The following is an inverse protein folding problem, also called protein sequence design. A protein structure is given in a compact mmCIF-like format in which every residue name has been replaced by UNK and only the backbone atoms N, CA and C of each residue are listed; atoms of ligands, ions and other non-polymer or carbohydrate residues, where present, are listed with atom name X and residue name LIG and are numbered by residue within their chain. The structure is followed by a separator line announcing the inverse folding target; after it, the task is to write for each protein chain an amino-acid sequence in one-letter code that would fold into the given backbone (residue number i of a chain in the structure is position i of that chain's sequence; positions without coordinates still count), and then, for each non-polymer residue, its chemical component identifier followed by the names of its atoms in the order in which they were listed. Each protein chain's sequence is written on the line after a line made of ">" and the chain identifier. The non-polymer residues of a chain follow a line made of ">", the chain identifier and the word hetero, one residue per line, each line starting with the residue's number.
data_IF_214944882802
#
_entry.id   IF_214944882802
#
_cell.length_a   1.000
_cell.length_b   1.000
_cell.length_c   1.000
_cell.angle_alpha   90.00
_cell.angle_beta   90.00
_cell.angle_gamma   90.00
#
_symmetry.space_group_name_H-M   'P 1'
#
loop_
_entity.id
_entity.type
_entity.pdbx_description
1 polymer ?
#
# COMPACT_ATOMS: atom_id res chain seq x y z
N UNK A 1 3.02 15.51 -8.58
CA UNK A 1 2.99 15.23 -7.54
C UNK A 1 4.19 13.47 -7.81
N UNK A 2 4.91 13.31 -7.17
CA UNK A 2 5.99 12.14 -7.38
C UNK A 2 4.95 10.65 -7.73
N UNK A 3 5.52 10.23 -8.63
CA UNK A 3 4.95 9.30 -8.78
C UNK A 3 5.51 7.60 -8.23
N UNK A 4 4.32 6.89 -7.87
CA UNK A 4 5.14 5.50 -7.89
C UNK A 4 5.22 4.40 -8.99
N UNK A 5 5.94 3.43 -8.67
CA UNK A 5 6.90 2.60 -9.54
C UNK A 5 5.81 1.69 -10.17
N UNK A 6 5.64 0.97 -11.14
CA UNK A 6 4.87 0.31 -11.55
C UNK A 6 4.36 -0.91 -10.44
N UNK A 7 3.25 -1.52 -10.32
CA UNK A 7 2.94 -2.49 -9.40
C UNK A 7 4.19 -3.98 -9.95
N UNK A 8 3.88 -4.54 -8.90
CA UNK A 8 4.84 -6.16 -9.21
C UNK A 8 3.84 -6.88 -8.70
N UNK A 9 3.75 -7.80 -8.99
CA UNK A 9 3.11 -8.95 -8.15
C UNK A 9 3.54 -10.18 -7.64
N UNK A 10 3.87 -10.62 -6.45
CA UNK A 10 4.81 -11.14 -6.15
C UNK A 10 3.85 -12.72 -5.81
N UNK A 11 2.96 -12.81 -6.39
CA UNK A 11 1.79 -14.26 -5.57
C UNK A 11 0.73 -14.45 -6.43
N UNK A 12 0.29 -15.09 -7.05
CA UNK A 12 -1.02 -15.69 -7.88
C UNK A 12 -1.93 -15.48 -6.60
N UNK A 13 -3.25 -15.25 -7.26
CA UNK A 13 -4.26 -14.93 -6.65
C UNK A 13 -5.62 -15.46 -7.59
N UNK A 14 -6.19 -16.69 -6.91
CA UNK A 14 -7.58 -17.08 -7.50
C UNK A 14 -8.57 -16.76 -6.79
N UNK A 15 -9.78 -17.12 -7.36
CA UNK A 15 -10.76 -17.22 -6.97
C UNK A 15 -12.09 -17.70 -7.74
N UNK A 16 -12.87 -18.50 -6.57
CA UNK A 16 -13.14 -19.92 -6.81
C UNK A 16 -12.88 -20.81 -8.39
N UNK A 17 -11.46 -20.78 -8.42
CA UNK A 17 -10.55 -21.54 -9.60
C UNK A 17 -10.47 -21.04 -10.13
N UNK A 18 -10.79 -19.40 -10.40
CA UNK A 18 -10.63 -18.12 -11.39
C UNK A 18 -9.41 -17.56 -10.88
N UNK A 19 -8.55 -17.02 -12.38
CA UNK A 19 -7.00 -16.22 -11.60
C UNK A 19 -7.85 -14.63 -11.43
N UNK A 20 -7.39 -14.16 -10.70
CA UNK A 20 -7.67 -12.51 -10.48
C UNK A 20 -6.54 -11.94 -10.06
N UNK A 21 -6.68 -10.60 -11.36
CA UNK A 21 -5.68 -9.50 -10.81
C UNK A 21 -5.74 -8.92 -10.14
N UNK A 22 -4.97 -8.01 -8.87
CA UNK A 22 -5.06 -7.47 -8.05
C UNK A 22 -4.50 -6.01 -8.26
N UNK A 23 -5.26 -5.05 -8.52
CA UNK A 23 -4.44 -3.76 -8.28
C UNK A 23 -4.28 -2.56 -7.48
N UNK A 24 -3.03 -2.07 -7.78
CA UNK A 24 -2.76 -1.39 -6.27
C UNK A 24 -3.24 0.33 -7.11
N UNK A 25 -4.00 1.25 -6.85
CA UNK A 25 -3.74 2.41 -7.33
C UNK A 25 -3.40 3.74 -6.28
N UNK A 26 -1.83 4.31 -6.03
CA UNK A 26 -1.43 4.74 -5.09
C UNK A 26 -1.44 6.66 -6.02
N UNK A 27 -1.46 7.75 -4.96
CA UNK A 27 -1.40 9.02 -5.52
C UNK A 27 -1.08 10.05 -3.97
N UNK A 28 0.46 10.36 -4.14
CA UNK A 28 0.56 11.25 -3.35
C UNK A 28 -0.20 12.99 -3.62
N UNK A 29 -0.53 13.05 -2.71
CA UNK A 29 -1.93 14.12 -2.82
C UNK A 29 -1.26 15.51 -2.29
N UNK A 30 -0.55 15.58 -1.21
CA UNK A 30 0.33 16.87 -0.65
C UNK A 30 1.80 16.64 -0.28
N UNK A 31 2.16 17.70 0.07
CA UNK A 31 3.48 17.77 1.02
C UNK A 31 4.87 17.67 0.27
N UNK A 32 4.68 17.44 -0.81
CA UNK A 32 5.95 17.02 -1.58
C UNK A 32 5.64 17.98 -2.91
N UNK A 33 7.21 19.10 -3.24
CA UNK A 33 7.03 19.84 -4.48
C UNK A 33 8.31 19.92 -5.37
N UNK A 34 8.46 20.19 -6.58
CA UNK A 34 9.35 20.28 -7.31
C UNK A 34 10.17 20.92 -7.07
N UNK A 35 11.33 21.05 -6.62
CA UNK A 35 12.48 21.77 -6.55
C UNK A 35 13.00 22.71 -7.46
N UNK A 36 13.65 23.37 -7.31
CA UNK A 36 14.75 24.38 -8.53
C UNK A 36 15.47 23.37 -9.15
N UNK A 37 16.23 22.29 -7.95
CA UNK A 37 17.37 21.34 -8.16
C UNK A 37 16.73 20.28 -9.11
N UNK A 38 15.44 20.45 -9.66
CA UNK A 38 14.83 19.36 -10.30
C UNK A 38 15.16 17.83 -9.47
N UNK A 39 14.46 17.80 -8.33
CA UNK A 39 13.72 16.70 -7.52
C UNK A 39 13.12 17.05 -6.68
N UNK A 40 12.21 15.92 -6.31
CA UNK A 40 11.05 16.05 -5.93
C UNK A 40 11.29 16.16 -4.03
N UNK A 41 10.99 17.18 -3.75
CA UNK A 41 11.55 17.77 -2.05
C UNK A 41 10.06 17.48 -1.21
N UNK A 42 10.57 17.43 0.06
CA UNK A 42 9.57 17.68 1.71
C UNK A 42 10.06 18.19 2.05
N UNK A 43 9.42 18.84 3.30
CA UNK A 43 9.84 19.59 4.26
C UNK A 43 9.90 18.50 5.51
N UNK A 44 10.87 18.09 6.43
CA UNK A 44 10.75 17.26 7.32
C UNK A 44 9.98 17.42 8.60
N UNK A 45 9.04 18.94 8.85
CA UNK A 45 8.23 19.13 9.98
C UNK A 45 6.71 19.21 8.68
N UNK A 46 6.67 19.06 7.43
CA UNK A 46 5.89 18.86 7.37
C UNK A 46 4.63 17.18 6.61
N UNK A 47 3.86 17.53 6.97
CA UNK A 47 2.86 16.36 6.82
C UNK A 47 2.66 16.04 5.21
N UNK A 48 2.83 14.92 5.15
CA UNK A 48 2.23 14.07 3.44
C UNK A 48 0.72 13.73 3.34
N UNK A 49 0.22 13.89 2.33
CA UNK A 49 -0.68 12.91 2.49
C UNK A 49 -0.79 11.58 1.40
N UNK A 50 -0.82 10.44 1.21
CA UNK A 50 -0.88 9.41 0.31
C UNK A 50 -2.51 8.81 0.23
N UNK A 51 -2.83 9.08 -0.96
CA UNK A 51 -4.26 7.85 -1.06
C UNK A 51 -3.73 6.85 -1.73
N UNK A 52 -4.45 5.70 -1.55
CA UNK A 52 -4.57 4.18 -1.76
C UNK A 52 -5.63 3.58 -1.80
N UNK A 53 -5.57 3.31 -2.85
CA UNK A 53 -7.23 1.89 -3.20
C UNK A 53 -6.35 0.78 -3.80
N UNK A 54 -7.43 -0.41 -3.59
CA UNK A 54 -6.57 -1.95 -3.84
C UNK A 54 -8.18 -2.43 -4.51
N UNK A 55 -7.84 -3.28 -5.84
CA UNK A 55 -8.80 -3.98 -6.40
C UNK A 55 -9.12 -4.97 -6.98
N UNK A 56 -9.61 -5.77 -7.85
CA UNK A 56 -9.24 -7.04 -7.86
C UNK A 56 -10.31 -7.49 -9.19
N UNK A 57 -9.17 -8.04 -10.26
CA UNK A 57 -10.02 -7.78 -11.27
C UNK A 57 -10.30 -9.29 -12.31
N UNK A 58 -11.03 -10.17 -12.31
CA UNK A 58 -12.49 -9.75 -12.24
C UNK A 58 -12.89 -9.83 -10.89
N UNK A 59 -13.84 -9.30 -10.49
CA UNK A 59 -14.19 -8.96 -9.23
C UNK A 59 -15.40 -10.23 -9.54
N UNK A 60 -15.69 -11.31 -8.14
CA UNK A 60 -16.76 -11.98 -7.81
C UNK A 60 -16.89 -12.05 -6.54
N UNK A 61 -18.80 -11.53 -6.18
CA UNK A 61 -18.96 -11.14 -5.50
C UNK A 61 -19.18 -12.48 -4.39
N UNK A 62 -18.65 -12.31 -2.88
CA UNK A 62 -18.73 -13.08 -2.28
C UNK A 62 -17.99 -14.31 -2.23
N UNK A 63 -16.92 -14.69 -3.31
CA UNK A 63 -15.98 -15.46 -3.84
C UNK A 63 -14.75 -15.73 -2.67
N UNK A 64 -14.39 -17.27 -2.41
CA UNK A 64 -13.11 -17.06 -1.68
C UNK A 64 -12.17 -17.21 -2.45
N UNK A 65 -11.47 -16.26 -1.89
CA UNK A 65 -9.74 -15.67 -2.56
C UNK A 65 -9.06 -17.09 -1.95
N UNK A 66 -7.77 -17.49 -3.06
CA UNK A 66 -6.90 -18.58 -2.29
C UNK A 66 -5.67 -17.77 -2.99
N UNK A 67 -4.71 -17.56 -2.42
CA UNK A 67 -3.55 -17.71 -2.55
C UNK A 67 -2.83 -18.75 -3.32
N UNK A 68 -1.66 -18.63 -4.66
CA UNK A 68 -0.92 -19.31 -4.91
C UNK A 68 0.78 -18.90 -4.54
N UNK A 69 1.25 -19.97 -3.52
CA UNK A 69 2.77 -19.42 -3.41
C UNK A 69 3.60 -20.71 -4.22
N UNK A 70 3.03 -21.12 -5.29
CA UNK A 70 4.06 -21.95 -6.02
C UNK A 70 4.79 -23.56 -5.37
N UNK A 71 4.86 -24.38 -5.53
CA UNK A 71 6.31 -25.46 -5.18
C UNK A 71 4.85 -26.42 -4.56
N UNK A 72 5.29 -27.39 -3.82
CA UNK A 72 4.43 -28.30 -3.19
C UNK A 72 3.69 -28.57 -2.23
N UNK A 73 3.73 -27.07 -1.64
CA UNK A 73 2.40 -26.21 -0.84
C UNK A 73 0.87 -26.05 -2.17
N UNK A 74 -0.13 -26.75 -1.71
CA UNK A 74 -1.43 -26.12 -2.61
C UNK A 74 -1.90 -24.87 -1.85
N UNK A 75 -3.01 -24.35 -3.12
CA UNK A 75 -4.01 -23.28 -2.79
C UNK A 75 -3.93 -23.21 -1.40
N UNK A 76 -3.62 -21.85 -0.79
CA UNK A 76 -4.11 -21.63 0.16
C UNK A 76 -5.44 -20.37 0.35
N UNK A 77 -6.20 -20.55 1.50
CA UNK A 77 -7.45 -19.78 1.47
C UNK A 77 -7.01 -18.28 2.38
N UNK A 78 -7.02 -17.29 1.95
CA UNK A 78 -6.97 -15.93 2.06
C UNK A 78 -8.09 -15.18 2.94
N UNK A 79 -7.76 -15.49 4.65
CA UNK A 79 -8.27 -15.17 5.41
C UNK A 79 -9.25 -13.31 5.54
N UNK A 80 -7.82 -12.23 5.24
CA UNK A 80 -7.93 -11.03 5.25
C UNK A 80 -6.76 -10.63 4.59
N UNK A 81 -7.52 -9.41 3.85
CA UNK A 81 -6.58 -8.60 3.11
C UNK A 81 -5.88 -7.42 3.89
N UNK A 82 -4.48 -7.00 3.79
CA UNK A 82 -4.15 -5.31 4.48
C UNK A 82 -3.38 -4.95 3.94
N UNK A 83 -2.97 -3.65 4.15
CA UNK A 83 -2.24 -2.63 2.85
C UNK A 83 -1.10 -1.93 3.83
N UNK A 84 -0.13 -1.53 3.60
CA UNK A 84 0.68 -0.87 4.30
C UNK A 84 1.76 -0.02 3.57
N UNK A 85 1.76 1.37 4.24
CA UNK A 85 2.82 2.24 3.37
C UNK A 85 4.15 2.06 4.10
N UNK A 86 5.43 1.93 3.69
CA UNK A 86 6.88 2.29 4.38
C UNK A 86 7.67 3.07 2.77
N UNK A 87 8.58 3.49 4.06
CA UNK A 87 9.65 4.61 3.04
C UNK A 87 10.81 3.89 3.49
N UNK A 88 11.67 3.75 2.24
CA UNK A 88 12.96 3.44 2.14
C UNK A 88 14.18 4.30 1.68
N UNK A 89 15.41 4.35 1.72
CA UNK A 89 16.82 5.25 1.31
C UNK A 89 16.46 4.75 -0.25
N UNK A 90 17.25 5.19 -0.90
CA UNK A 90 16.71 5.68 -2.60
C UNK A 90 18.19 4.47 -2.98
N UNK A 91 18.79 4.18 -2.13
CA UNK A 91 19.84 3.25 -2.11
C UNK A 91 19.95 1.79 -2.05
N UNK A 92 17.94 1.61 -1.61
CA UNK A 92 18.32 -0.07 -1.44
C UNK A 92 18.37 -0.47 0.09
N UNK A 93 18.55 -0.01 0.90
CA UNK A 93 19.40 -0.45 2.06
C UNK A 93 18.58 -0.20 3.69
N UNK A 94 18.03 0.84 3.53
CA UNK A 94 17.32 0.99 4.95
C UNK A 94 15.89 1.77 4.89
N UNK A 95 14.98 0.85 5.66
CA UNK A 95 14.38 2.14 6.33
C UNK A 95 13.73 2.68 6.77
N UNK A 96 13.12 3.79 6.34
CA UNK A 96 12.32 4.93 7.16
C UNK A 96 11.20 4.83 8.03
N UNK A 97 11.41 5.13 9.21
CA UNK A 97 10.20 5.09 9.98
C UNK A 97 9.13 6.12 9.58
N UNK A 98 8.35 5.32 9.15
CA UNK A 98 7.12 6.37 8.97
C UNK A 98 5.59 7.06 10.47
N UNK A 99 5.86 7.90 10.51
CA UNK A 99 5.16 8.49 11.64
C UNK A 99 4.00 9.24 11.48
N UNK A 100 2.35 8.44 11.69
CA UNK A 100 1.37 9.44 11.65
C UNK A 100 0.84 10.05 12.75
N UNK A 101 0.23 11.39 12.53
CA UNK A 101 0.01 12.25 13.76
C UNK A 101 -1.85 12.15 13.40
N UNK A 102 -2.42 12.42 14.58
CA UNK A 102 -3.84 12.35 14.63
C UNK A 102 -4.17 14.03 14.70
N UNK A 103 -5.32 15.05 14.11
CA UNK A 103 -5.82 15.94 14.21
C UNK A 103 -5.61 17.02 15.34
N UNK A 104 -5.17 16.00 16.81
CA UNK A 104 -5.09 17.22 17.80
C UNK A 104 -4.21 17.57 18.10
N UNK A 105 -3.91 18.71 18.47
CA UNK A 105 -2.88 19.73 18.77
C UNK A 105 -1.83 19.15 19.31
N UNK A 106 -0.42 19.18 18.93
CA UNK A 106 0.65 19.48 19.57
C UNK A 106 1.08 18.14 20.47
N UNK A 107 0.17 17.27 21.52
CA UNK A 107 0.50 16.65 22.27
C UNK A 107 0.20 15.18 22.33
N UNK A 108 -0.54 15.48 20.90
CA UNK A 108 -1.50 13.74 20.57
C UNK A 108 -0.24 12.44 20.35
N UNK A 109 -0.27 11.15 20.89
CA UNK A 109 0.62 10.16 20.19
C UNK A 109 1.10 10.23 18.57
N UNK A 110 2.17 9.87 19.00
CA UNK A 110 3.07 9.57 17.33
C UNK A 110 3.15 8.21 17.29
N UNK A 111 1.87 7.62 16.52
CA UNK A 111 1.81 6.43 15.84
C UNK A 111 3.17 6.12 14.28
N UNK A 112 3.57 4.94 14.31
CA UNK A 112 3.73 4.38 13.75
C UNK A 112 3.09 3.68 12.46
N UNK A 113 3.08 4.06 10.95
CA UNK A 113 2.33 3.86 10.18
C UNK A 113 2.34 1.77 10.41
N UNK A 114 0.89 1.73 10.67
CA UNK A 114 0.61 0.06 10.74
C UNK A 114 0.20 -0.25 9.49
N UNK A 115 -0.10 -1.41 9.39
CA UNK A 115 -1.04 -2.37 8.18
C UNK A 115 -2.58 -1.99 8.65
N UNK A 116 -3.16 -1.65 7.68
CA UNK A 116 -4.65 -1.43 7.25
C UNK A 116 -5.27 -2.35 6.91
N UNK A 117 -6.20 -3.11 7.79
CA UNK A 117 -7.21 -4.19 7.15
C UNK A 117 -7.89 -3.60 6.11
N UNK A 118 -8.03 -3.86 4.94
CA UNK A 118 -8.91 -3.44 3.91
C UNK A 118 -10.67 -4.75 3.95
N UNK A 119 -11.38 -3.56 4.36
CA UNK A 119 -12.98 -4.07 4.37
C UNK A 119 -13.26 -4.44 2.98
N UNK A 120 -13.52 -5.79 2.81
CA UNK A 120 -14.51 -5.71 1.90
C UNK A 120 -16.02 -5.46 1.81
N UNK A 121 -15.73 -4.28 0.71
CA UNK A 121 -16.53 -3.32 0.27
C UNK A 121 -17.67 -4.67 -0.37
N UNK A 122 -19.20 -4.82 0.51
CA UNK A 122 -20.03 -5.85 -0.11
C UNK A 122 -20.95 -5.26 -0.94
#
# INVERSE_FOLDING_TARGET
>A
MPNFNAQKNYVDITCEGSAVTPTIVAEVQNGFFWSSDRVWACYRRNYFAVSVSFGLAPWIANGRLYLNQGGSKGSEQIQSMAMSLSAADGAGGGSIGLIQRKLKRDKGPQLPIEKELLLQHY
#
